data_IF_671730160653
#
_entry.id   IF_671730160653
#
_cell.length_a   1.000
_cell.length_b   1.000
_cell.length_c   1.000
_cell.angle_alpha   90.00
_cell.angle_beta   90.00
_cell.angle_gamma   90.00
#
_symmetry.space_group_name_H-M   'P 1'
#
loop_
_entity.id
_entity.type
_entity.pdbx_description
1 polymer ?
#
# COMPACT_ATOMS: atom_id res chain seq x y z
N UNK A 1 -48.70 20.07 -65.29
CA UNK A 1 -47.39 20.80 -65.07
C UNK A 1 -46.34 20.02 -64.66
N UNK A 2 -45.55 20.03 -65.61
CA UNK A 2 -43.66 19.09 -65.37
C UNK A 2 -43.41 19.47 -64.43
N UNK A 3 -42.61 18.77 -63.92
CA UNK A 3 -41.30 19.30 -62.52
C UNK A 3 -40.12 20.31 -63.34
N UNK A 4 -40.28 21.52 -61.99
CA UNK A 4 -39.43 22.74 -62.61
C UNK A 4 -37.94 22.03 -62.97
N UNK A 5 -36.86 22.38 -63.80
CA UNK A 5 -35.79 21.81 -63.99
C UNK A 5 -34.67 23.20 -63.59
N UNK A 6 -35.41 24.21 -63.83
CA UNK A 6 -33.87 25.92 -63.54
C UNK A 6 -34.60 26.53 -62.02
N UNK A 7 -33.80 27.22 -61.62
CA UNK A 7 -33.95 27.10 -59.88
C UNK A 7 -34.96 28.42 -60.42
N UNK A 8 -35.35 29.10 -61.24
CA UNK A 8 -36.08 29.58 -61.29
C UNK A 8 -37.66 29.14 -61.46
N UNK A 9 -37.89 28.15 -61.71
CA UNK A 9 -38.95 27.39 -62.03
C UNK A 9 -40.47 26.88 -60.66
N UNK A 10 -41.07 26.92 -60.76
CA UNK A 10 -42.35 26.82 -59.65
C UNK A 10 -42.18 25.25 -59.61
N UNK A 11 -41.99 25.10 -58.38
CA UNK A 11 -42.37 23.73 -57.45
C UNK A 11 -43.50 22.79 -57.68
N UNK A 12 -43.17 21.40 -58.10
CA UNK A 12 -44.97 20.72 -58.15
C UNK A 12 -44.93 19.68 -56.99
N UNK A 13 -46.18 19.69 -56.36
CA UNK A 13 -46.61 18.52 -55.74
C UNK A 13 -45.76 17.15 -55.68
N UNK A 14 -45.10 16.43 -56.76
CA UNK A 14 -44.81 15.85 -56.96
C UNK A 14 -42.76 15.72 -56.37
N UNK A 15 -42.35 16.83 -57.31
CA UNK A 15 -40.90 17.07 -56.06
C UNK A 15 -41.92 17.34 -54.68
N UNK A 16 -42.32 18.26 -54.42
CA UNK A 16 -42.54 18.25 -52.95
C UNK A 16 -42.72 17.31 -51.97
N UNK A 17 -43.86 15.83 -52.44
CA UNK A 17 -43.76 14.55 -51.82
C UNK A 17 -42.42 14.05 -51.70
N UNK A 18 -41.50 14.26 -53.31
CA UNK A 18 -40.05 13.87 -53.11
C UNK A 18 -39.14 13.94 -52.00
N UNK A 19 -39.47 14.98 -51.68
CA UNK A 19 -38.44 15.77 -51.05
C UNK A 19 -39.23 15.30 -49.30
N UNK A 20 -40.77 15.17 -49.02
CA UNK A 20 -41.37 15.04 -47.87
C UNK A 20 -40.99 13.25 -47.70
N UNK A 21 -40.58 12.51 -48.69
CA UNK A 21 -40.44 10.91 -48.11
C UNK A 21 -38.85 10.57 -48.33
N UNK A 22 -37.98 11.81 -48.17
CA UNK A 22 -36.66 12.07 -47.36
C UNK A 22 -36.72 12.58 -46.31
N UNK A 23 -37.12 13.56 -45.82
CA UNK A 23 -37.23 14.18 -44.22
C UNK A 23 -37.84 13.21 -43.57
N UNK A 24 -39.35 12.32 -44.13
CA UNK A 24 -39.49 11.49 -43.23
C UNK A 24 -38.89 10.60 -42.73
N UNK A 25 -37.73 10.08 -43.76
CA UNK A 25 -36.78 9.13 -43.17
C UNK A 25 -35.49 9.42 -41.93
N UNK A 26 -35.59 10.76 -41.80
CA UNK A 26 -34.37 11.05 -40.83
C UNK A 26 -33.22 10.40 -41.52
N UNK A 27 -32.18 10.32 -40.08
CA UNK A 27 -30.91 9.99 -40.30
C UNK A 27 -30.79 8.47 -39.75
N UNK A 28 -30.10 7.85 -39.20
CA UNK A 28 -29.84 6.55 -38.20
C UNK A 28 -28.81 6.71 -37.65
N UNK A 29 -28.64 6.49 -36.15
CA UNK A 29 -27.83 6.06 -35.23
C UNK A 29 -27.51 4.64 -35.32
N UNK A 30 -26.56 4.55 -35.13
CA UNK A 30 -26.06 3.00 -34.25
C UNK A 30 -24.95 2.70 -33.60
N UNK A 31 -24.60 2.14 -31.96
CA UNK A 31 -23.73 2.37 -31.49
C UNK A 31 -23.14 0.98 -31.20
N UNK A 32 -21.39 1.24 -31.03
CA UNK A 32 -20.44 0.13 -31.67
C UNK A 32 -20.62 -1.07 -32.69
N UNK A 33 -21.55 -0.10 -33.93
CA UNK A 33 -21.17 -1.19 -35.50
C UNK A 33 -22.75 -1.95 -35.23
N UNK A 34 -23.64 -1.78 -34.28
CA UNK A 34 -24.67 -2.51 -34.19
C UNK A 34 -26.14 -1.47 -33.85
N UNK A 35 -27.71 -2.27 -33.75
CA UNK A 35 -28.65 -1.56 -33.72
C UNK A 35 -28.89 -0.29 -34.63
N UNK A 36 -28.60 -0.10 -35.79
CA UNK A 36 -28.85 0.98 -36.36
C UNK A 36 -30.27 1.64 -36.52
N UNK A 37 -30.89 2.22 -35.80
CA UNK A 37 -32.48 3.00 -35.71
C UNK A 37 -32.22 4.11 -36.49
N UNK A 38 -33.67 3.95 -37.03
CA UNK A 38 -33.94 5.61 -37.74
C UNK A 38 -34.35 6.50 -36.65
N UNK A 39 -33.75 7.69 -36.79
CA UNK A 39 -34.07 8.78 -35.55
C UNK A 39 -35.00 10.17 -36.81
N UNK A 40 -36.28 10.31 -36.59
CA UNK A 40 -37.21 10.96 -37.55
C UNK A 40 -36.70 12.81 -37.04
N UNK A 41 -37.05 13.52 -37.81
CA UNK A 41 -37.68 15.06 -37.60
C UNK A 41 -38.31 15.39 -36.59
N UNK A 42 -38.67 14.50 -35.38
CA UNK A 42 -39.40 15.19 -34.20
C UNK A 42 -39.00 13.87 -33.36
N UNK A 43 -38.12 12.81 -33.78
CA UNK A 43 -37.80 12.52 -32.42
C UNK A 43 -36.61 12.59 -31.39
N UNK A 44 -36.79 12.27 -30.58
CA UNK A 44 -35.50 12.01 -29.51
C UNK A 44 -34.40 11.21 -29.24
N UNK A 45 -32.97 11.32 -29.19
CA UNK A 45 -32.02 11.17 -28.66
C UNK A 45 -31.87 11.39 -27.34
N UNK A 46 -31.61 10.23 -26.34
CA UNK A 46 -31.35 10.70 -25.50
C UNK A 46 -30.24 9.46 -24.76
N UNK A 47 -29.14 10.24 -23.95
CA UNK A 47 -27.93 10.07 -23.50
C UNK A 47 -28.08 9.50 -22.06
N UNK A 48 -28.15 8.69 -21.78
CA UNK A 48 -27.84 8.49 -20.29
C UNK A 48 -26.70 7.25 -19.58
N UNK A 49 -26.34 7.76 -18.49
CA UNK A 49 -25.36 6.58 -18.00
C UNK A 49 -25.85 5.94 -17.05
N UNK A 50 -25.30 4.81 -17.40
CA UNK A 50 -25.85 3.46 -16.94
C UNK A 50 -25.14 3.46 -15.11
N UNK A 51 -24.25 4.08 -14.77
CA UNK A 51 -23.88 4.24 -13.34
C UNK A 51 -23.80 5.19 -13.25
N UNK A 52 -22.88 5.61 -12.13
CA UNK A 52 -22.52 7.00 -11.32
C UNK A 52 -20.98 6.95 -11.80
N UNK A 53 -20.90 6.33 -12.32
CA UNK A 53 -18.93 6.47 -12.56
C UNK A 53 -18.61 7.54 -13.61
N UNK A 54 -19.74 7.57 -14.84
CA UNK A 54 -19.99 8.28 -15.90
C UNK A 54 -20.66 9.18 -15.83
N UNK A 55 -20.46 10.23 -15.80
CA UNK A 55 -21.18 11.95 -16.03
C UNK A 55 -21.65 12.62 -17.18
N UNK A 56 -23.15 12.44 -17.96
CA UNK A 56 -23.49 12.94 -18.99
C UNK A 56 -24.31 14.81 -18.55
N UNK A 57 -23.85 15.47 -19.26
CA UNK A 57 -24.00 16.75 -19.07
C UNK A 57 -24.02 17.69 -19.89
N UNK A 58 -25.55 18.37 -20.43
CA UNK A 58 -25.63 19.00 -21.96
C UNK A 58 -24.89 20.28 -21.66
N UNK A 59 -24.76 21.55 -21.53
CA UNK A 59 -24.79 22.67 -21.71
C UNK A 59 -25.96 23.66 -21.77
N UNK A 60 -26.36 24.07 -21.05
CA UNK A 60 -27.37 25.05 -21.06
C UNK A 60 -27.49 26.26 -22.38
N UNK A 61 -26.61 26.31 -22.79
CA UNK A 61 -26.20 27.48 -23.92
C UNK A 61 -25.68 26.98 -25.10
N UNK A 62 -25.14 26.25 -25.07
CA UNK A 62 -23.81 25.84 -25.68
C UNK A 62 -23.80 24.44 -26.95
N UNK A 63 -24.72 23.74 -26.72
CA UNK A 63 -25.35 23.07 -27.09
C UNK A 63 -24.41 21.85 -27.07
N UNK A 64 -23.35 21.74 -26.09
CA UNK A 64 -22.49 20.54 -25.76
C UNK A 64 -22.85 19.41 -24.89
N UNK A 65 -22.52 18.32 -25.53
CA UNK A 65 -22.70 17.34 -24.27
C UNK A 65 -21.45 16.75 -23.91
N UNK A 66 -21.37 16.85 -22.43
CA UNK A 66 -19.49 16.76 -22.02
C UNK A 66 -19.78 15.28 -20.94
N UNK A 67 -19.02 14.48 -21.45
CA UNK A 67 -18.54 13.17 -20.91
C UNK A 67 -17.40 13.24 -19.95
N UNK A 68 -17.93 12.65 -19.01
CA UNK A 68 -16.75 12.68 -17.82
C UNK A 68 -16.62 11.34 -17.08
N UNK A 69 -15.71 11.08 -16.36
CA UNK A 69 -15.87 10.57 -15.13
C UNK A 69 -15.94 10.75 -13.54
N UNK A 70 -16.88 10.43 -13.05
CA UNK A 70 -16.92 10.70 -11.22
C UNK A 70 -15.88 10.74 -10.73
N UNK A 71 -15.35 11.53 -10.12
CA UNK A 71 -14.38 11.88 -9.11
C UNK A 71 -13.88 10.68 -8.04
N UNK A 72 -15.50 9.86 -7.77
CA UNK A 72 -15.13 8.62 -7.28
C UNK A 72 -15.67 7.72 -7.91
N UNK A 73 -15.27 6.57 -8.40
CA UNK A 73 -15.31 5.36 -8.77
C UNK A 73 -15.83 4.29 -7.86
N UNK A 74 -17.05 3.35 -8.22
CA UNK A 74 -17.54 2.38 -7.74
C UNK A 74 -17.10 1.00 -8.35
N UNK A 75 -16.33 0.51 -8.34
CA UNK A 75 -15.44 -0.87 -9.25
C UNK A 75 -14.78 -1.93 -8.29
N UNK A 76 -15.73 -3.20 -8.94
CA UNK A 76 -15.04 -4.31 -8.51
C UNK A 76 -13.58 -4.84 -8.58
N UNK A 77 -13.12 -4.10 -9.42
CA UNK A 77 -11.39 -4.69 -9.88
C UNK A 77 -10.69 -3.06 -10.38
N UNK A 78 -9.73 -2.85 -9.92
CA UNK A 78 -8.65 -2.12 -10.67
C UNK A 78 -7.54 -2.93 -11.25
N UNK A 79 -6.80 -3.37 -12.34
CA UNK A 79 -5.76 -3.86 -12.77
C UNK A 79 -4.77 -2.89 -13.55
N UNK A 80 -3.96 -2.91 -12.99
CA UNK A 80 -2.38 -2.14 -13.22
C UNK A 80 -1.11 -3.06 -13.64
N UNK A 81 -1.38 -3.27 -15.38
CA UNK A 81 -0.57 -4.32 -15.46
C UNK A 81 -0.95 -5.98 -15.37
N UNK A 82 0.24 -6.29 -14.04
CA UNK A 82 0.29 -7.82 -13.26
C UNK A 82 -0.67 -7.23 -11.98
N UNK A 83 -0.45 -6.22 -11.57
CA UNK A 83 -1.18 -5.70 -9.85
C UNK A 83 -2.61 -5.50 -10.07
N UNK A 84 -3.27 -5.66 -8.67
CA UNK A 84 -4.94 -5.61 -8.45
C UNK A 84 -5.16 -4.89 -7.32
N UNK A 85 -6.28 -4.01 -7.53
CA UNK A 85 -6.82 -3.48 -6.52
C UNK A 85 -8.00 -4.00 -6.51
N UNK A 86 -8.53 -4.73 -5.35
CA UNK A 86 -10.04 -5.15 -5.84
C UNK A 86 -10.73 -5.06 -3.83
N UNK A 87 -11.96 -5.78 -3.63
CA UNK A 87 -12.27 -6.40 -2.69
C UNK A 87 -11.46 -7.01 -1.33
N UNK A 88 -10.44 -7.34 -1.98
CA UNK A 88 -9.31 -8.23 -0.93
C UNK A 88 -8.03 -7.00 -0.69
N UNK A 89 -8.16 -6.15 -1.30
CA UNK A 89 -7.20 -5.01 -1.17
C UNK A 89 -6.12 -4.82 -2.50
N UNK A 90 -4.80 -4.30 -1.85
CA UNK A 90 -3.48 -4.36 -2.62
C UNK A 90 -2.16 -4.98 -3.18
N UNK A 91 -2.88 -6.18 -3.90
CA UNK A 91 -2.20 -6.83 -4.46
C UNK A 91 -0.75 -6.54 -5.90
N UNK A 92 0.61 -6.91 -5.44
CA UNK A 92 1.60 -6.54 -6.11
C UNK A 92 2.29 -7.48 -6.58
N UNK A 93 1.98 -8.45 -7.60
CA UNK A 93 2.69 -9.24 -8.11
C UNK A 93 4.24 -9.58 -7.88
N UNK A 94 4.35 -10.85 -7.38
CA UNK A 94 5.80 -11.12 -6.80
C UNK A 94 6.28 -10.01 -5.90
N UNK A 95 5.40 -9.02 -4.86
CA UNK A 95 6.00 -7.98 -4.45
C UNK A 95 5.32 -8.30 -2.75
N UNK A 96 5.23 -6.62 -2.43
CA UNK A 96 4.56 -6.83 -1.48
C UNK A 96 2.68 -6.47 -1.64
N UNK A 97 2.12 -6.89 -0.70
CA UNK A 97 0.43 -6.66 -0.71
C UNK A 97 0.27 -6.16 1.02
N UNK A 98 -1.12 -5.43 0.41
CA UNK A 98 -2.15 -5.18 1.25
C UNK A 98 -3.50 -5.36 1.49
N UNK A 99 -3.98 -6.30 2.43
CA UNK A 99 -5.31 -7.06 2.72
C UNK A 99 -5.96 -7.03 3.62
N UNK A 100 -7.05 -7.23 3.65
CA UNK A 100 -8.21 -7.19 4.49
C UNK A 100 -7.46 -8.26 6.05
N UNK A 101 -6.62 -9.10 5.36
CA UNK A 101 -5.68 -10.11 6.77
C UNK A 101 -4.60 -9.20 7.51
N UNK A 102 -4.13 -7.89 6.70
CA UNK A 102 -2.77 -7.32 6.72
C UNK A 102 -1.92 -7.24 5.91
N UNK A 103 -0.88 -7.06 6.25
CA UNK A 103 0.76 -6.49 5.21
C UNK A 103 1.58 -7.64 4.93
N UNK A 104 1.98 -8.20 3.99
CA UNK A 104 2.97 -9.02 3.48
C UNK A 104 3.75 -8.28 2.73
N UNK A 105 5.45 -7.88 3.37
CA UNK A 105 6.22 -7.27 2.63
C UNK A 105 7.14 -8.06 1.25
N UNK A 106 6.62 -9.52 1.21
CA UNK A 106 6.77 -9.64 -0.23
C UNK A 106 8.54 -10.67 -0.45
N UNK A 107 8.59 -10.46 1.08
CA UNK A 107 10.55 -10.80 1.39
C UNK A 107 11.36 -9.63 0.73
N UNK A 108 10.78 -8.88 0.62
CA UNK A 108 11.59 -7.28 0.56
C UNK A 108 11.24 -6.98 1.97
N UNK A 109 12.74 -5.61 2.96
CA UNK A 109 12.73 -5.09 3.34
C UNK A 109 11.73 -3.84 3.51
N UNK A 110 11.28 -3.85 4.67
CA UNK A 110 10.44 -2.64 5.12
C UNK A 110 11.70 -1.16 5.90
N UNK A 111 11.55 -0.14 4.66
CA UNK A 111 12.37 0.87 4.99
C UNK A 111 12.28 2.35 5.24
N UNK A 112 12.20 3.07 5.99
CA UNK A 112 12.01 3.73 6.23
C UNK A 112 10.56 4.25 7.81
N UNK A 113 10.98 2.70 8.39
CA UNK A 113 10.83 3.15 9.70
C UNK A 113 11.42 3.63 11.30
N UNK A 114 10.48 4.72 11.09
CA UNK A 114 10.91 5.33 12.86
C UNK A 114 10.46 4.46 14.01
N UNK A 115 11.52 4.97 14.71
CA UNK A 115 11.49 4.30 16.40
C UNK A 115 10.28 4.08 16.35
N UNK A 116 9.99 2.88 17.04
CA UNK A 116 8.67 2.26 17.53
C UNK A 116 8.49 3.04 19.11
N UNK A 117 7.58 3.99 19.81
CA UNK A 117 7.37 3.74 21.16
C UNK A 117 6.52 3.72 21.98
N UNK A 118 5.22 3.10 21.04
CA UNK A 118 3.98 2.14 21.51
C UNK A 118 4.47 0.98 21.52
N UNK A 119 3.27 0.00 22.20
CA UNK A 119 3.92 -1.03 22.49
C UNK A 119 3.10 -1.94 21.04
N UNK A 120 2.69 -1.62 20.19
CA UNK A 120 2.21 -1.77 18.74
C UNK A 120 2.88 -1.50 17.66
N UNK A 121 4.08 -0.53 17.87
CA UNK A 121 4.60 0.32 16.70
C UNK A 121 5.83 -1.44 16.62
N UNK A 122 6.06 -1.07 15.01
CA UNK A 122 7.53 -1.81 14.52
C UNK A 122 8.60 -0.93 15.25
N UNK A 123 9.10 -2.32 15.62
CA UNK A 123 10.94 -2.52 15.87
C UNK A 123 11.54 -1.82 14.49
N UNK A 124 12.24 -0.89 13.96
CA UNK A 124 13.59 -0.41 13.25
C UNK A 124 14.85 -1.21 13.80
N UNK A 125 16.04 -1.45 13.08
CA UNK A 125 17.22 -2.11 13.63
C UNK A 125 18.34 -0.89 14.28
N UNK A 126 17.95 0.18 14.41
CA UNK A 126 18.59 0.78 15.03
C UNK A 126 18.55 0.72 16.84
N UNK A 127 17.01 0.24 17.35
CA UNK A 127 16.31 -0.05 18.67
C UNK A 127 16.80 -1.23 18.62
N UNK A 128 17.14 -2.04 17.49
CA UNK A 128 18.02 -3.32 17.89
C UNK A 128 19.24 -3.68 18.23
N UNK A 129 20.17 -2.62 17.70
CA UNK A 129 21.47 -2.64 18.03
C UNK A 129 21.90 -1.52 19.37
N UNK A 130 20.64 -0.67 20.01
CA UNK A 130 20.66 -0.46 21.25
C UNK A 130 20.72 -1.10 22.00
N UNK A 131 19.91 -2.04 22.15
CA UNK A 131 19.75 -3.51 22.96
C UNK A 131 21.08 -4.06 23.24
N UNK A 132 21.66 -4.53 21.81
CA UNK A 132 22.69 -5.30 21.81
C UNK A 132 24.04 -4.59 22.29
N UNK A 133 24.12 -3.51 22.11
CA UNK A 133 25.07 -2.53 22.85
C UNK A 133 24.64 -2.74 24.58
N UNK A 134 23.32 -2.57 25.09
CA UNK A 134 23.06 -2.89 26.87
C UNK A 134 23.93 -4.20 26.53
N UNK A 135 22.86 -5.17 26.30
CA UNK A 135 23.46 -6.54 27.08
C UNK A 135 25.28 -7.29 26.90
N UNK A 136 25.24 -6.29 25.81
CA UNK A 136 26.80 -6.44 26.33
C UNK A 136 27.61 -5.78 27.07
N UNK A 137 27.28 -4.36 27.48
CA UNK A 137 27.76 -3.73 28.28
C UNK A 137 27.55 -3.97 29.50
N UNK A 138 25.94 -4.50 29.84
CA UNK A 138 25.56 -4.76 31.27
C UNK A 138 25.83 -6.55 32.01
N UNK A 139 26.75 -7.04 31.33
CA UNK A 139 27.88 -8.53 31.87
C UNK A 139 28.80 -8.06 33.05
N UNK A 140 28.09 -8.03 34.14
CA UNK A 140 29.31 -8.26 34.93
C UNK A 140 30.46 -8.99 35.20
N UNK A 141 30.52 -10.17 34.29
CA UNK A 141 31.36 -11.28 34.11
C UNK A 141 31.95 -11.03 32.64
N UNK A 142 33.07 -10.48 32.64
CA UNK A 142 33.97 -10.20 31.54
C UNK A 142 35.51 -11.04 31.59
N UNK A 143 35.64 -11.50 29.85
CA UNK A 143 37.25 -11.95 30.03
C UNK A 143 38.07 -10.54 29.47
N UNK A 144 38.68 -10.16 29.85
CA UNK A 144 39.76 -9.11 29.52
C UNK A 144 40.27 -9.25 28.50
N UNK A 145 40.32 -8.50 27.48
CA UNK A 145 40.88 -9.11 26.09
C UNK A 145 42.21 -9.22 25.89
N UNK A 146 43.16 -8.47 27.16
CA UNK A 146 44.63 -8.48 27.04
C UNK A 146 45.17 -9.20 28.01
N UNK A 147 44.68 -9.16 29.00
CA UNK A 147 45.39 -10.15 30.47
C UNK A 147 44.51 -11.60 30.07
N UNK A 148 43.68 -11.70 29.57
CA UNK A 148 42.46 -12.88 29.11
C UNK A 148 42.28 -13.37 30.73
N UNK A 149 42.20 -12.49 31.52
CA UNK A 149 41.95 -12.88 33.07
C UNK A 149 40.31 -12.83 32.82
N UNK A 150 39.70 -13.68 33.50
CA UNK A 150 37.84 -13.30 34.02
C UNK A 150 37.65 -12.29 35.00
N UNK A 151 37.33 -11.39 34.90
CA UNK A 151 36.80 -10.30 36.19
C UNK A 151 35.44 -10.29 36.14
N UNK A 152 34.97 -9.90 37.22
CA UNK A 152 33.27 -9.86 38.08
C UNK A 152 33.50 -8.03 38.36
N UNK A 153 32.66 -7.70 37.64
CA UNK A 153 32.46 -6.29 38.62
C UNK A 153 33.42 -5.33 38.21
N UNK A 154 33.90 -5.88 37.42
CA UNK A 154 35.53 -4.54 37.61
C UNK A 154 35.44 -3.36 37.38
N UNK A 155 34.02 -2.76 36.61
CA UNK A 155 33.83 -1.50 36.60
C UNK A 155 32.55 -0.85 37.02
N UNK A 156 32.54 -1.85 38.63
CA UNK A 156 30.90 -1.51 39.49
C UNK A 156 31.73 -1.07 40.54
N UNK A 157 31.14 -0.76 41.49
CA UNK A 157 31.50 -0.06 42.82
C UNK A 157 31.37 -1.49 43.59
N UNK A 158 31.85 -1.22 44.95
CA UNK A 158 31.76 -2.20 46.31
C UNK A 158 32.94 -3.45 46.09
N UNK A 159 32.78 -3.69 47.55
CA UNK A 159 33.44 -4.69 48.03
C UNK A 159 33.33 -5.89 47.94
N UNK A 160 31.95 -6.34 47.95
CA UNK A 160 31.17 -7.73 48.17
C UNK A 160 30.94 -8.53 46.85
N UNK A 161 31.46 -9.97 46.95
CA UNK A 161 31.29 -10.92 45.62
C UNK A 161 30.63 -11.90 46.72
N UNK A 162 28.82 -12.09 46.82
CA UNK A 162 27.90 -13.40 47.48
C UNK A 162 27.74 -14.07 46.49
N UNK A 163 28.22 -15.45 46.89
CA UNK A 163 27.64 -16.73 46.45
C UNK A 163 27.07 -17.62 47.00
N UNK A 164 26.25 -16.99 47.86
CA UNK A 164 25.57 -17.78 48.76
C UNK A 164 24.08 -18.23 47.85
N UNK A 165 23.51 -19.45 48.21
CA UNK A 165 22.50 -19.75 47.23
C UNK A 165 20.76 -19.04 48.15
N UNK A 166 19.78 -19.46 47.79
CA UNK A 166 18.63 -18.46 48.16
C UNK A 166 18.46 -18.69 49.35
N UNK A 167 18.98 -19.43 50.05
CA UNK A 167 18.43 -19.49 52.05
C UNK A 167 20.06 -18.95 52.80
N UNK A 168 20.64 -18.27 51.55
CA UNK A 168 21.78 -17.88 52.51
C UNK A 168 23.33 -18.72 52.63
N UNK A 169 23.08 -19.85 52.28
CA UNK A 169 24.01 -21.08 52.74
C UNK A 169 25.26 -20.75 51.48
N UNK A 170 26.49 -20.82 52.02
CA UNK A 170 27.87 -21.15 50.92
C UNK A 170 27.26 -22.23 50.36
N UNK A 171 28.28 -22.12 49.27
CA UNK A 171 28.37 -22.91 48.14
C UNK A 171 30.15 -22.99 48.03
N UNK A 172 30.07 -24.21 47.48
CA UNK A 172 31.44 -25.06 47.23
C UNK A 172 31.70 -24.44 45.89
N UNK A 173 33.13 -23.95 45.79
CA UNK A 173 33.98 -23.67 44.45
C UNK A 173 34.87 -24.13 44.37
N UNK A 174 35.29 -24.75 43.21
CA UNK A 174 35.65 -26.04 42.78
C UNK A 174 36.71 -25.52 41.92
N UNK A 175 37.81 -26.17 41.63
CA UNK A 175 38.72 -25.68 40.43
C UNK A 175 39.45 -24.63 40.82
N UNK A 176 39.61 -23.88 41.74
CA UNK A 176 40.85 -22.99 42.38
C UNK A 176 42.15 -23.09 42.15
N UNK A 177 43.53 -22.82 41.75
CA UNK A 177 44.34 -23.12 42.13
C UNK A 177 44.68 -22.64 43.69
N UNK A 178 45.74 -22.75 44.34
CA UNK A 178 46.53 -22.46 45.00
C UNK A 178 47.19 -21.58 45.53
N UNK A 179 46.75 -19.88 46.05
CA UNK A 179 47.25 -18.60 46.29
C UNK A 179 48.38 -18.86 46.54
N UNK A 180 49.18 -17.93 46.56
CA UNK A 180 50.87 -17.79 47.22
C UNK A 180 50.44 -17.70 48.28
N UNK A 181 51.07 -17.97 49.48
CA UNK A 181 51.84 -17.72 50.89
C UNK A 181 52.34 -16.48 51.15
N UNK A 182 52.25 -15.33 51.47
CA UNK A 182 52.65 -14.08 51.57
C UNK A 182 51.84 -13.09 52.32
N UNK A 183 52.66 -11.81 53.00
CA UNK A 183 51.22 -11.24 53.89
C UNK A 183 50.83 -10.10 53.05
N UNK A 184 50.97 -10.08 51.41
CA UNK A 184 50.34 -9.10 50.81
C UNK A 184 49.57 -9.97 49.13
N UNK A 185 49.68 -10.86 49.93
CA UNK A 185 48.30 -11.98 48.93
C UNK A 185 47.03 -11.43 48.87
N UNK A 186 46.32 -11.65 48.04
CA UNK A 186 45.23 -11.29 47.36
C UNK A 186 44.42 -12.38 46.55
N UNK A 187 44.87 -13.49 46.44
CA UNK A 187 44.69 -14.92 45.70
C UNK A 187 43.67 -15.37 46.99
N UNK A 188 42.84 -16.59 46.73
CA UNK A 188 42.49 -17.54 47.54
C UNK A 188 42.99 -18.40 47.84
N UNK A 189 42.58 -18.73 49.36
CA UNK A 189 43.62 -19.93 49.68
C UNK A 189 42.52 -21.37 49.26
N UNK A 190 43.38 -22.72 49.16
CA UNK A 190 42.51 -23.92 48.75
C UNK A 190 43.59 -25.01 49.81
#
# INVERSE_FOLDING_TARGET
LAAGSADSDAVNVAQLKSLQGYVDKGWKLSVGGANAKAIGIDSSVDFSAGSNNFTIAKGEDDNKVTFDLAKSLTVDSIKIGNNTLDATGLIITDGPKVTTTGIDAGNKKITGVEKGTGETDAVNFAQLEEIKEQVASGSFVKQDAQTKHITIGKEADGDKISIANKDGKGRVISGIANGAISDASTEAMT
#
